data_IF_379009294457
#
_entry.id   IF_379009294457
#
_cell.length_a   1.000
_cell.length_b   1.000
_cell.length_c   1.000
_cell.angle_alpha   90.00
_cell.angle_beta   90.00
_cell.angle_gamma   90.00
#
_symmetry.space_group_name_H-M   'P 1'
#
loop_
_entity.id
_entity.type
_entity.pdbx_description
1 polymer ?
#
# COMPACT_ATOMS: atom_id res chain seq x y z
N UNK A 1 -8.63 17.82 1.53
CA UNK A 1 -8.70 16.93 0.50
C UNK A 1 -10.76 17.74 0.66
N UNK A 2 -11.68 18.11 -0.57
CA UNK A 2 -12.84 18.48 -0.20
C UNK A 2 -13.63 17.49 0.29
N UNK A 3 -14.40 17.56 1.07
CA UNK A 3 -15.62 16.96 1.67
C UNK A 3 -17.02 17.26 1.75
N UNK A 4 -18.10 16.95 1.05
CA UNK A 4 -19.78 17.05 1.09
C UNK A 4 -20.40 16.46 2.64
N UNK A 5 -21.06 16.61 3.00
CA UNK A 5 -21.54 16.10 4.35
C UNK A 5 -23.09 15.61 3.26
N UNK A 6 -23.26 14.57 3.32
CA UNK A 6 -24.15 14.29 2.78
C UNK A 6 -26.05 13.97 3.71
N UNK A 7 -25.46 13.22 4.63
CA UNK A 7 -26.32 13.51 5.91
C UNK A 7 -25.84 13.60 7.42
N UNK A 8 -26.59 13.82 8.34
CA UNK A 8 -26.40 13.62 9.75
C UNK A 8 -27.79 13.14 10.64
N UNK A 9 -27.81 12.21 11.01
CA UNK A 9 -28.84 11.29 11.12
C UNK A 9 -28.72 11.05 12.92
N UNK A 10 -29.65 11.41 14.09
CA UNK A 10 -29.51 10.58 15.30
C UNK A 10 -29.77 9.01 15.01
N UNK A 11 -29.52 8.10 16.08
CA UNK A 11 -29.90 6.98 15.60
C UNK A 11 -31.06 6.74 17.04
N UNK A 12 -32.06 5.74 16.73
CA UNK A 12 -33.17 5.30 17.47
C UNK A 12 -32.81 5.61 19.02
N UNK A 13 -31.56 5.45 19.61
CA UNK A 13 -31.38 6.03 21.05
C UNK A 13 -31.24 6.97 21.37
N UNK A 14 -30.84 8.08 20.70
CA UNK A 14 -30.25 9.54 20.98
C UNK A 14 -28.67 9.71 20.90
N UNK A 15 -28.06 8.66 21.14
CA UNK A 15 -26.77 8.38 22.31
C UNK A 15 -25.50 8.87 21.03
N UNK A 16 -26.18 8.30 19.97
CA UNK A 16 -24.56 8.25 18.50
C UNK A 16 -25.40 9.32 17.69
N UNK A 17 -24.73 9.35 16.45
CA UNK A 17 -24.82 10.48 15.34
C UNK A 17 -24.44 9.55 14.28
N UNK A 18 -24.75 9.50 13.08
CA UNK A 18 -24.88 8.53 11.93
C UNK A 18 -24.31 9.82 10.93
N UNK A 19 -22.92 10.11 10.75
CA UNK A 19 -22.78 11.13 10.05
C UNK A 19 -22.34 10.61 8.48
N UNK A 20 -22.84 10.49 7.51
CA UNK A 20 -22.58 10.11 5.88
C UNK A 20 -22.12 11.90 5.03
N UNK A 21 -20.86 10.88 4.90
CA UNK A 21 -19.57 12.39 4.16
C UNK A 21 -19.31 11.04 2.58
N UNK A 22 -19.65 12.25 1.92
CA UNK A 22 -18.64 12.18 0.55
C UNK A 22 -17.33 12.97 0.32
N UNK A 23 -15.83 12.38 0.44
CA UNK A 23 -14.79 12.39 0.04
C UNK A 23 -14.54 12.87 -1.36
N UNK A 24 -14.58 14.11 -1.88
CA UNK A 24 -13.92 14.30 -3.74
C UNK A 24 -12.50 13.90 -3.49
N UNK A 25 -12.43 12.11 -3.89
CA UNK A 25 -11.56 11.45 -4.53
C UNK A 25 -11.80 11.49 -5.07
N UNK A 26 -11.24 10.87 -6.27
CA UNK A 26 -11.05 10.48 -7.63
C UNK A 26 -10.91 8.39 -7.50
N UNK A 27 -11.96 7.99 -7.85
CA UNK A 27 -13.17 8.63 -7.84
C UNK A 27 -13.75 8.65 -6.26
N UNK A 28 -15.07 9.64 -6.18
CA UNK A 28 -15.52 10.10 -5.36
C UNK A 28 -15.47 8.76 -4.11
N UNK A 29 -15.58 8.73 -3.05
CA UNK A 29 -15.66 7.88 -1.40
C UNK A 29 -16.60 8.40 -0.81
N UNK A 30 -17.96 7.75 -0.09
CA UNK A 30 -18.98 8.09 0.85
C UNK A 30 -18.57 7.09 1.56
N UNK A 31 -18.42 7.46 2.88
CA UNK A 31 -18.40 6.94 4.41
C UNK A 31 -19.50 7.43 4.86
N UNK A 32 -19.66 6.34 6.06
CA UNK A 32 -20.29 6.28 6.86
C UNK A 32 -20.08 6.62 8.24
N UNK A 33 -20.06 7.53 9.36
CA UNK A 33 -18.98 7.15 10.58
C UNK A 33 -20.02 7.49 11.87
N UNK A 34 -20.07 6.65 12.54
CA UNK A 34 -20.39 6.63 13.86
C UNK A 34 -19.72 7.18 15.04
N UNK A 35 -20.49 8.65 15.52
CA UNK A 35 -19.84 9.50 16.54
C UNK A 35 -21.04 9.09 17.90
N UNK A 36 -20.55 9.85 18.71
CA UNK A 36 -21.30 9.38 20.12
C UNK A 36 -21.69 11.54 19.99
N UNK A 37 -23.32 11.65 20.36
CA UNK A 37 -23.63 12.49 20.71
C UNK A 37 -22.90 13.47 21.21
N UNK A 38 -22.17 13.23 22.47
CA UNK A 38 -21.46 14.45 23.02
C UNK A 38 -20.28 14.68 22.30
N UNK A 39 -19.43 13.74 21.44
CA UNK A 39 -18.43 14.63 20.57
C UNK A 39 -18.87 15.26 19.83
N UNK A 40 -20.35 14.65 18.79
CA UNK A 40 -20.97 15.83 18.01
C UNK A 40 -21.11 17.37 18.29
N UNK A 41 -21.46 17.05 19.64
CA UNK A 41 -21.91 18.72 20.41
C UNK A 41 -19.96 19.49 20.77
N UNK A 42 -19.89 18.97 20.95
CA UNK A 42 -18.13 19.72 21.82
C UNK A 42 -17.69 20.10 20.44
N UNK A 43 -18.08 19.12 19.24
CA UNK A 43 -16.73 19.75 17.83
C UNK A 43 -17.28 20.77 17.18
N UNK A 44 -18.99 20.91 17.19
CA UNK A 44 -19.58 21.77 16.57
C UNK A 44 -20.40 21.52 15.32
N UNK A 45 -21.19 22.19 15.12
CA UNK A 45 -22.46 21.69 14.21
C UNK A 45 -22.61 22.06 12.53
N UNK A 46 -22.31 20.71 12.19
CA UNK A 46 -21.94 20.36 10.67
C UNK A 46 -23.58 19.57 10.05
N UNK A 47 -23.20 20.69 8.85
CA UNK A 47 -25.52 20.46 8.59
C UNK A 47 -25.14 19.91 6.86
N UNK A 48 -26.27 19.05 6.68
CA UNK A 48 -26.27 18.37 5.61
C UNK A 48 -26.18 18.97 4.33
N UNK A 49 -25.45 19.30 3.60
CA UNK A 49 -25.11 19.66 2.29
C UNK A 49 -24.10 20.74 2.24
N UNK A 50 -23.49 20.77 3.49
CA UNK A 50 -22.01 21.38 3.61
C UNK A 50 -20.68 20.84 3.16
N UNK A 51 -19.88 21.58 2.13
CA UNK A 51 -18.95 20.92 1.98
C UNK A 51 -17.77 21.68 2.77
N UNK A 52 -16.60 21.04 3.21
CA UNK A 52 -15.86 21.19 4.14
C UNK A 52 -14.22 20.50 3.71
N UNK A 53 -12.96 21.12 3.80
CA UNK A 53 -11.85 20.46 4.30
C UNK A 53 -12.04 19.10 4.52
N UNK A 54 -11.74 17.81 4.88
CA UNK A 54 -12.32 16.66 4.61
C UNK A 54 -11.19 16.93 5.92
N UNK A 55 -9.83 17.00 6.14
CA UNK A 55 -9.15 17.39 7.37
C UNK A 55 -9.78 17.69 8.60
N UNK A 56 -10.46 19.11 8.17
CA UNK A 56 -11.22 19.52 9.50
C UNK A 56 -11.53 18.85 9.83
N UNK A 57 -12.49 17.36 9.30
CA UNK A 57 -13.79 16.76 10.29
C UNK A 57 -12.62 15.81 11.29
N UNK A 58 -11.47 16.27 11.19
CA UNK A 58 -10.64 15.35 11.92
C UNK A 58 -10.59 14.76 13.72
N UNK A 59 -11.13 16.05 13.98
CA UNK A 59 -11.73 15.95 15.67
C UNK A 59 -12.86 15.58 15.83
N UNK A 60 -13.82 15.15 14.65
CA UNK A 60 -15.31 14.73 14.86
C UNK A 60 -14.97 13.38 14.35
N UNK A 61 -14.64 13.00 13.19
CA UNK A 61 -14.28 11.33 12.96
C UNK A 61 -13.32 10.72 12.96
N UNK A 62 -11.99 11.47 13.48
CA UNK A 62 -10.72 10.71 13.58
C UNK A 62 -11.19 8.76 14.50
N UNK A 63 -11.39 8.94 15.52
CA UNK A 63 -11.12 7.68 15.96
C UNK A 63 -12.02 6.88 15.05
N UNK A 64 -13.10 6.88 14.57
CA UNK A 64 -14.31 6.13 13.49
C UNK A 64 -13.22 5.57 12.08
N UNK A 65 -13.20 6.77 11.82
CA UNK A 65 -12.05 6.91 10.52
C UNK A 65 -11.04 6.05 10.79
N UNK A 66 -10.29 5.75 11.40
CA UNK A 66 -8.92 5.35 11.92
C UNK A 66 -9.11 3.90 12.35
N UNK A 67 -10.20 3.34 12.72
CA UNK A 67 -11.23 2.08 12.81
C UNK A 67 -11.45 1.46 11.49
N UNK A 68 -12.11 2.37 11.17
CA UNK A 68 -12.69 1.96 9.17
C UNK A 68 -11.80 1.71 8.77
N UNK A 69 -10.56 2.79 8.89
CA UNK A 69 -9.14 2.71 7.61
C UNK A 69 -8.30 1.51 7.63
N UNK A 70 -8.50 0.93 9.12
CA UNK A 70 -7.71 -0.65 10.01
C UNK A 70 -8.46 -1.55 9.26
N UNK A 71 -9.86 -1.74 9.13
CA UNK A 71 -10.98 -2.81 8.71
C UNK A 71 -11.12 -2.68 7.49
N UNK A 72 -10.52 -1.89 6.63
CA UNK A 72 -10.21 -1.99 5.29
C UNK A 72 -8.90 -2.08 4.70
N UNK A 73 -7.79 -1.87 5.56
CA UNK A 73 -6.37 -2.15 5.56
C UNK A 73 -6.59 -4.19 5.61
N UNK A 74 -7.09 -4.33 6.85
CA UNK A 74 -7.21 -5.78 6.76
C UNK A 74 -7.96 -6.40 5.43
N UNK A 75 -8.88 -5.84 4.84
CA UNK A 75 -9.31 -6.59 3.49
C UNK A 75 -8.83 -6.10 2.67
N UNK A 76 -8.07 -5.39 2.31
CA UNK A 76 -6.97 -4.71 1.62
C UNK A 76 -5.70 -6.28 1.53
N UNK A 77 -5.36 -6.43 2.40
CA UNK A 77 -3.96 -7.55 2.90
C UNK A 77 -4.62 -8.92 2.47
N UNK A 78 -5.96 -9.10 3.14
CA UNK A 78 -6.71 -10.88 2.80
C UNK A 78 -6.93 -11.34 1.48
N UNK A 79 -6.51 -10.18 0.48
CA UNK A 79 -6.95 -10.28 -1.28
C UNK A 79 -5.48 -10.60 -1.96
N UNK A 80 -4.63 -10.09 -1.22
CA UNK A 80 -2.73 -10.26 -1.21
C UNK A 80 -1.52 -9.46 -0.63
N UNK A 81 -0.61 -9.55 -0.82
CA UNK A 81 0.64 -9.18 -0.42
C UNK A 81 0.50 -7.42 -0.67
N UNK A 82 0.54 -6.52 0.14
CA UNK A 82 1.24 -4.91 -0.14
C UNK A 82 2.16 -4.43 0.82
N UNK A 83 2.82 -3.70 0.26
CA UNK A 83 4.14 -3.05 1.08
C UNK A 83 3.12 -1.62 1.75
N UNK A 84 3.99 -1.17 2.87
CA UNK A 84 3.52 0.26 3.70
C UNK A 84 3.43 1.12 2.64
N UNK A 85 4.32 1.26 1.75
CA UNK A 85 3.46 2.40 0.74
C UNK A 85 2.44 2.62 -0.27
N UNK A 86 2.42 0.72 -0.72
CA UNK A 86 1.12 0.85 -1.38
C UNK A 86 -0.24 0.88 -0.14
N UNK A 87 0.12 0.36 0.91
CA UNK A 87 -1.49 0.21 1.33
C UNK A 87 -1.82 1.71 1.62
N UNK A 88 -0.94 2.43 2.56
CA UNK A 88 -1.00 3.61 2.59
C UNK A 88 -1.67 4.94 1.42
N UNK A 89 -1.41 4.49 0.24
CA UNK A 89 -1.68 4.63 -0.65
C UNK A 89 -3.48 4.69 -1.28
N UNK A 90 -3.08 3.40 -0.95
CA UNK A 90 -4.67 2.78 -1.17
C UNK A 90 -5.80 3.22 -0.41
N UNK A 91 -5.16 3.63 1.01
CA UNK A 91 -6.00 3.94 2.09
C UNK A 91 -6.15 5.44 1.70
N UNK A 92 -5.89 6.07 1.36
CA UNK A 92 -5.76 7.54 1.50
C UNK A 92 -5.91 8.20 -0.51
N UNK A 93 -6.65 6.96 -1.47
CA UNK A 93 -7.47 7.15 -2.16
C UNK A 93 -8.49 6.69 -2.01
N UNK A 94 -8.63 5.89 -1.36
CA UNK A 94 -9.90 5.26 -0.39
C UNK A 94 -10.58 6.54 0.10
N UNK A 95 -9.77 7.56 0.53
CA UNK A 95 -11.17 8.72 1.18
C UNK A 95 -10.59 8.72 2.54
N UNK A 96 -9.73 8.09 3.12
CA UNK A 96 -9.43 8.34 4.69
C UNK A 96 -8.77 8.90 5.23
N UNK A 97 -8.41 9.50 6.07
CA UNK A 97 -7.92 10.71 6.66
C UNK A 97 -6.29 10.20 6.65
N UNK A 98 -5.66 11.34 6.32
CA UNK A 98 -3.99 10.84 6.34
C UNK A 98 -3.86 10.08 7.62
N UNK A 99 -3.93 10.58 8.88
CA UNK A 99 -3.60 10.06 10.20
C UNK A 99 -4.18 9.06 10.31
N UNK A 100 -5.33 8.62 10.20
CA UNK A 100 -6.13 7.39 10.49
C UNK A 100 -5.21 6.28 9.41
N UNK A 101 -5.34 6.29 7.90
CA UNK A 101 -4.15 6.00 7.01
C UNK A 101 -2.93 5.21 7.68
N UNK A 102 -2.12 6.31 8.26
CA UNK A 102 -0.67 6.32 8.76
C UNK A 102 -0.45 5.22 10.18
N UNK A 103 -1.62 5.60 10.61
CA UNK A 103 -2.09 5.01 11.92
C UNK A 103 -2.28 3.03 11.63
N UNK A 104 -3.45 3.36 10.29
CA UNK A 104 -3.86 1.64 10.43
C UNK A 104 -3.02 1.10 9.59
N UNK A 105 -1.95 1.40 9.09
CA UNK A 105 -0.59 1.19 8.02
C UNK A 105 0.74 0.51 8.99
N UNK A 106 0.89 1.65 10.38
CA UNK A 106 1.78 1.03 11.57
C UNK A 106 1.23 0.10 12.69
N UNK A 107 0.15 -0.07 12.60
CA UNK A 107 -0.92 -1.07 13.51
C UNK A 107 -0.74 -2.45 12.86
N UNK A 108 -0.98 -2.49 11.62
CA UNK A 108 -1.31 -3.71 10.47
C UNK A 108 0.54 -4.69 10.47
N UNK A 109 1.45 -3.67 10.52
CA UNK A 109 3.22 -4.03 10.53
C UNK A 109 3.23 -4.59 11.80
N UNK A 110 2.77 -4.17 12.78
CA UNK A 110 3.11 -4.31 14.58
C UNK A 110 2.60 -5.67 14.53
N UNK A 111 0.87 -5.89 13.91
CA UNK A 111 1.01 -7.28 14.39
C UNK A 111 1.33 -8.08 13.12
N UNK A 112 1.96 -8.09 12.25
CA UNK A 112 2.85 -8.90 11.56
C UNK A 112 1.78 -8.97 9.78
N UNK A 113 0.78 -8.55 9.88
CA UNK A 113 0.25 -8.39 8.49
C UNK A 113 1.37 -7.81 7.38
N UNK A 114 1.68 -7.24 7.22
CA UNK A 114 3.20 -6.46 6.47
C UNK A 114 4.31 -7.19 7.24
N UNK A 115 5.14 -7.71 6.11
CA UNK A 115 6.08 -8.51 6.00
C UNK A 115 7.12 -8.08 4.81
N UNK A 116 7.43 -7.08 4.97
CA UNK A 116 8.27 -6.81 3.51
C UNK A 116 9.24 -7.13 3.22
N UNK A 117 10.18 -7.78 4.18
CA UNK A 117 11.49 -8.19 4.01
C UNK A 117 10.71 -9.52 3.25
N UNK A 118 10.17 -10.16 4.05
CA UNK A 118 10.02 -11.76 3.43
C UNK A 118 9.49 -11.81 2.05
N UNK A 119 8.58 -10.37 1.64
CA UNK A 119 8.06 -10.58 0.56
C UNK A 119 8.95 -10.34 -0.27
N UNK A 120 10.12 -9.09 -0.30
CA UNK A 120 11.13 -8.94 -0.82
C UNK A 120 11.61 -10.68 -1.68
N UNK A 121 12.31 -10.97 -0.42
CA UNK A 121 12.95 -12.17 -0.96
C UNK A 121 11.98 -13.01 -1.28
N UNK A 122 11.21 -13.62 -1.44
CA UNK A 122 10.44 -14.88 -2.13
C UNK A 122 9.83 -13.64 -3.37
N UNK A 123 9.76 -12.54 -3.81
CA UNK A 123 9.73 -12.05 -4.98
C UNK A 123 10.89 -12.45 -6.14
N UNK A 124 12.48 -11.87 -5.31
CA UNK A 124 13.72 -12.69 -5.49
C UNK A 124 14.14 -13.45 -6.08
N UNK A 125 13.60 -14.40 -4.77
CA UNK A 125 13.66 -16.10 -5.79
C UNK A 125 12.79 -16.60 -7.06
N UNK A 126 11.53 -15.88 -7.36
CA UNK A 126 10.70 -15.79 -8.19
C UNK A 126 11.72 -15.46 -9.73
N UNK A 127 12.24 -13.75 -9.26
CA UNK A 127 12.50 -13.83 -10.11
C UNK A 127 14.19 -14.52 -10.41
N UNK A 128 14.63 -14.80 -9.74
CA UNK A 128 15.72 -16.32 -9.81
C UNK A 128 15.23 -16.95 -11.09
N UNK A 129 14.59 -17.56 -10.57
CA UNK A 129 13.81 -19.07 -11.25
C UNK A 129 13.26 -18.30 -12.56
N UNK A 130 13.06 -17.25 -12.77
CA UNK A 130 12.49 -16.27 -14.07
C UNK A 130 13.94 -15.98 -15.19
N UNK A 131 15.01 -16.09 -14.40
CA UNK A 131 16.67 -15.84 -14.89
C UNK A 131 16.02 -14.26 -15.14
N UNK A 132 15.57 -13.05 -14.63
CA UNK A 132 15.56 -11.84 -14.65
C UNK A 132 16.87 -11.46 -13.50
N UNK A 133 17.32 -10.20 -14.44
CA UNK A 133 18.50 -10.18 -13.84
C UNK A 133 18.11 -8.27 -13.04
N UNK A 134 18.99 -7.56 -12.48
CA UNK A 134 18.26 -6.50 -11.46
C UNK A 134 17.45 -5.61 -12.46
N UNK A 135 18.37 -5.16 -13.73
CA UNK A 135 17.64 -4.09 -14.43
C UNK A 135 15.95 -4.17 -14.99
N UNK A 136 16.01 -5.58 -15.07
CA UNK A 136 14.34 -6.07 -15.41
C UNK A 136 13.21 -6.07 -14.30
N UNK A 137 13.41 -6.40 -13.25
CA UNK A 137 12.74 -6.70 -11.92
C UNK A 137 12.84 -5.81 -10.95
N UNK A 138 13.88 -4.99 -11.06
CA UNK A 138 13.86 -3.21 -10.40
C UNK A 138 12.47 -2.25 -10.18
N UNK A 139 12.36 -2.44 -11.48
CA UNK A 139 10.99 -1.25 -12.01
C UNK A 139 9.77 -1.84 -11.52
N UNK A 140 9.69 -3.04 -11.48
CA UNK A 140 8.15 -4.19 -10.77
C UNK A 140 8.30 -4.05 -9.21
N UNK A 141 9.69 -4.00 -8.63
CA UNK A 141 9.27 -3.87 -6.71
C UNK A 141 9.76 -2.41 -6.81
N UNK A 142 9.68 -1.12 -7.58
CA UNK A 142 9.38 0.25 -7.12
C UNK A 142 7.85 0.27 -7.47
N UNK A 143 7.36 0.00 -8.38
CA UNK A 143 5.93 0.16 -8.72
C UNK A 143 5.31 -0.35 -7.27
N UNK A 144 5.69 -1.90 -6.72
CA UNK A 144 5.16 -2.68 -5.74
C UNK A 144 5.38 -1.82 -4.35
N UNK A 145 5.81 -0.59 -4.56
CA UNK A 145 5.86 0.14 -3.44
C UNK A 145 6.89 -0.09 -2.56
N UNK A 146 8.06 -0.85 -2.83
CA UNK A 146 9.70 -0.87 -1.80
C UNK A 146 10.30 0.15 -2.12
N UNK A 147 11.24 0.67 -1.70
CA UNK A 147 12.20 1.80 -1.62
C UNK A 147 13.69 1.65 -2.20
N UNK A 148 14.50 1.87 -2.82
CA UNK A 148 15.51 1.56 -3.59
C UNK A 148 16.70 0.82 -2.51
N UNK A 149 16.97 2.05 -1.49
CA UNK A 149 17.44 0.93 -0.36
C UNK A 149 16.92 -0.13 0.48
N UNK A 150 16.11 -0.35 0.26
CA UNK A 150 15.48 -2.12 0.86
C UNK A 150 14.94 -3.12 -0.22
N UNK A 151 15.42 -2.58 -1.84
CA UNK A 151 15.45 -3.50 -3.00
C UNK A 151 17.22 -4.24 -2.75
N UNK A 152 18.02 -2.67 -2.66
CA UNK A 152 19.52 -3.45 -2.51
C UNK A 152 19.92 -3.89 -1.35
N UNK A 153 19.36 -3.83 -0.16
CA UNK A 153 19.71 -4.21 1.15
C UNK A 153 19.09 -6.10 0.85
N UNK A 154 17.70 -6.21 0.52
CA UNK A 154 17.08 -7.46 0.41
C UNK A 154 18.30 -8.20 -0.98
N UNK A 155 18.73 -7.56 -2.00
CA UNK A 155 19.33 -8.04 -2.90
C UNK A 155 20.89 -8.97 -2.28
N UNK A 156 21.35 -7.78 -1.45
CA UNK A 156 22.50 -8.63 -1.31
C UNK A 156 22.11 -9.20 -0.02
N UNK A 157 21.81 -9.77 0.41
CA UNK A 157 21.13 -10.74 1.48
C UNK A 157 21.01 -12.34 0.84
N UNK A 158 20.13 -11.92 -0.05
CA UNK A 158 19.41 -12.45 -1.15
C UNK A 158 20.84 -13.71 -2.06
N UNK A 159 21.96 -12.79 -1.82
CA UNK A 159 23.22 -13.32 -2.89
C UNK A 159 23.76 -13.95 -1.61
N UNK A 160 23.66 -13.39 -0.51
CA UNK A 160 24.89 -14.08 0.72
C UNK A 160 24.20 -15.94 0.66
N UNK A 161 22.70 -15.02 0.77
CA UNK A 161 21.91 -17.05 1.13
C UNK A 161 21.70 -17.63 0.04
N UNK A 162 22.55 -17.07 -1.24
CA UNK A 162 22.24 -18.09 -2.16
C UNK A 162 20.94 -18.12 -2.84
N UNK A 163 20.02 -17.70 -2.53
CA UNK A 163 18.47 -17.11 -3.17
C UNK A 163 18.45 -16.47 -4.52
N UNK A 164 19.51 -15.67 -4.86
CA UNK A 164 20.23 -14.84 -5.82
C UNK A 164 21.20 -15.03 -6.49
N UNK A 165 21.58 -16.10 -7.50
CA UNK A 165 22.38 -15.40 -8.01
C UNK A 165 23.15 -15.52 -9.64
N UNK A 166 23.65 -14.02 -9.57
CA UNK A 166 23.87 -13.18 -10.47
C UNK A 166 24.67 -14.37 -11.69
N UNK A 167 25.60 -15.44 -11.37
CA UNK A 167 26.84 -15.82 -12.13
C UNK A 167 25.73 -17.08 -12.78
N UNK A 168 25.09 -17.76 -11.71
CA UNK A 168 24.08 -18.99 -11.98
C UNK A 168 23.41 -18.57 -13.24
N UNK A 169 22.61 -17.47 -12.83
CA UNK A 169 21.60 -16.82 -13.86
C UNK A 169 21.84 -16.67 -14.87
N UNK A 170 23.18 -16.16 -15.48
CA UNK A 170 24.56 -15.49 -16.61
C UNK A 170 24.74 -16.95 -17.02
N UNK A 171 24.90 -17.87 -16.62
CA UNK A 171 25.43 -19.26 -17.10
C UNK A 171 24.37 -19.95 -17.48
N UNK A 172 23.08 -19.92 -17.07
CA UNK A 172 21.53 -20.57 -17.35
C UNK A 172 21.58 -19.71 -18.80
N UNK A 173 21.09 -18.37 -18.64
CA UNK A 173 20.92 -17.78 -19.76
C UNK A 173 21.54 -17.97 -21.15
N UNK A 174 22.98 -17.83 -20.59
CA UNK A 174 23.88 -18.52 -21.68
C UNK A 174 23.71 -19.66 -22.15
N UNK A 175 23.57 -20.71 -21.33
CA UNK A 175 23.45 -21.93 -21.95
C UNK A 175 22.97 -22.53 -23.30
N UNK A 176 23.96 -23.39 -24.10
CA UNK A 176 23.76 -23.89 -25.36
C UNK A 176 24.87 -22.43 -26.76
N UNK A 177 25.28 -21.39 -25.86
CA UNK A 177 25.80 -20.03 -26.68
C UNK A 177 27.11 -20.92 -27.16
N UNK A 178 27.39 -20.66 -27.93
CA UNK A 178 29.20 -20.55 -28.25
C UNK A 178 29.91 -19.65 -27.34
N UNK A 179 30.99 -19.76 -26.44
CA UNK A 179 31.68 -18.48 -25.98
C UNK A 179 32.04 -17.61 -26.62
N UNK A 180 32.47 -17.71 -28.03
CA UNK A 180 32.91 -16.45 -29.41
C UNK A 180 31.93 -15.85 -29.63
N UNK A 181 30.51 -16.41 -29.41
CA UNK A 181 29.66 -15.45 -29.77
C UNK A 181 29.17 -14.43 -29.15
N UNK A 182 29.90 -13.07 -29.16
CA UNK A 182 30.08 -12.54 -27.58
C UNK A 182 28.48 -11.33 -28.31
N UNK A 183 28.19 -11.22 -29.48
CA UNK A 183 27.31 -10.23 -29.83
C UNK A 183 25.86 -10.71 -29.13
N UNK A 184 25.42 -12.10 -29.82
CA UNK A 184 24.46 -13.04 -29.49
C UNK A 184 24.36 -13.02 -27.72
N UNK A 185 25.58 -13.31 -27.19
CA UNK A 185 25.47 -13.52 -25.60
C UNK A 185 24.72 -12.12 -24.95
N UNK A 186 25.66 -10.69 -25.59
CA UNK A 186 25.35 -9.66 -24.94
C UNK A 186 23.82 -9.40 -25.18
N UNK A 187 23.35 -9.84 -26.08
CA UNK A 187 21.92 -9.88 -26.49
C UNK A 187 20.90 -10.22 -25.74
N UNK A 188 21.25 -12.06 -25.48
CA UNK A 188 20.42 -12.67 -24.44
C UNK A 188 20.34 -11.92 -22.73
N UNK A 189 21.83 -11.98 -23.01
CA UNK A 189 22.02 -10.75 -21.20
C UNK A 189 20.80 -9.31 -20.89
N UNK A 190 21.32 -9.04 -22.52
CA UNK A 190 20.21 -8.17 -22.10
C UNK A 190 18.79 -7.76 -22.05
N UNK A 191 18.48 -8.97 -22.77
CA UNK A 191 17.14 -9.23 -22.70
C UNK A 191 16.43 -9.56 -21.58
N UNK A 192 17.33 -10.10 -20.58
CA UNK A 192 17.11 -10.42 -19.50
C UNK A 192 17.28 -9.54 -18.15
N UNK A 193 17.75 -8.58 -18.57
CA UNK A 193 18.36 -7.45 -17.35
C UNK A 193 19.36 -7.32 -16.78
N UNK A 194 21.00 -8.21 -17.51
CA UNK A 194 21.44 -7.99 -17.50
C UNK A 194 22.66 -6.86 -18.19
#
# INVERSE_FOLDING_TARGET
MKATIDAVQSVRSGAEILLTVTVHSMPPRTHIYRISRDKFSEEGSIDAGETVDFEELAPLIGDEDARLAYARGVKILASGDNTRRNLLRKLTERGFLRESAEGAVERLVKEGYIREDELLERQLAIYAKRLWGPKKFLPNLLEKGFSRADIEAALVRAREEGIYDDDSIRAEILAGLPEGDFAQRRARLYKHGF
#
